data_IF_486160269931
#
_entry.id   IF_486160269931
#
_cell.length_a   1.000
_cell.length_b   1.000
_cell.length_c   1.000
_cell.angle_alpha   90.00
_cell.angle_beta   90.00
_cell.angle_gamma   90.00
#
_symmetry.space_group_name_H-M   'P 1'
#
loop_
_entity.id
_entity.type
_entity.pdbx_description
1 polymer ?
#
# COMPACT_ATOMS: atom_id res chain seq x y z
N UNK A 1 18.76 -17.71 13.22
CA UNK A 1 18.01 -18.57 13.38
C UNK A 1 17.00 -17.16 13.73
N UNK A 2 17.17 -16.85 14.92
CA UNK A 2 15.75 -15.62 15.74
C UNK A 2 15.24 -14.79 14.45
N UNK A 3 15.49 -13.95 13.28
CA UNK A 3 14.69 -13.42 12.07
C UNK A 3 13.91 -14.58 11.24
N UNK A 4 14.09 -15.38 10.83
CA UNK A 4 13.33 -16.44 10.53
C UNK A 4 12.13 -16.91 11.22
N UNK A 5 12.11 -17.19 12.61
CA UNK A 5 11.00 -17.39 13.51
C UNK A 5 9.78 -16.26 13.59
N UNK A 6 10.51 -14.92 13.78
CA UNK A 6 10.04 -13.84 13.81
C UNK A 6 9.34 -13.69 12.33
N UNK A 7 9.91 -13.87 11.39
CA UNK A 7 9.29 -13.60 9.80
C UNK A 7 7.88 -14.55 10.04
N UNK A 8 8.21 -15.98 10.09
CA UNK A 8 7.48 -16.65 10.27
C UNK A 8 5.67 -16.88 10.94
N UNK A 9 6.50 -16.57 11.92
CA UNK A 9 5.12 -15.61 12.84
C UNK A 9 4.50 -14.49 12.44
N UNK A 10 5.01 -13.46 11.62
CA UNK A 10 4.53 -12.57 11.24
C UNK A 10 3.71 -12.85 10.34
N UNK A 11 4.39 -13.95 9.28
CA UNK A 11 3.77 -14.23 8.02
C UNK A 11 2.17 -15.22 8.36
N UNK A 12 2.26 -15.83 9.60
CA UNK A 12 1.40 -16.83 9.93
C UNK A 12 -0.06 -15.79 10.26
N UNK A 13 -0.03 -14.70 10.83
CA UNK A 13 -0.95 -13.67 11.02
C UNK A 13 -1.18 -13.05 9.77
N UNK A 14 -0.48 -12.47 8.88
CA UNK A 14 -0.80 -12.08 7.79
C UNK A 14 -1.43 -13.20 6.94
N UNK A 15 -1.29 -14.12 7.03
CA UNK A 15 -1.92 -15.09 5.69
C UNK A 15 -3.28 -15.73 6.63
N UNK A 16 -3.08 -15.02 7.52
CA UNK A 16 -4.75 -15.49 8.80
C UNK A 16 -5.79 -14.25 8.35
N UNK A 17 -5.17 -13.36 7.87
CA UNK A 17 -5.80 -11.99 7.78
C UNK A 17 -6.27 -11.10 9.07
N UNK A 18 -5.47 -11.79 10.39
CA UNK A 18 -5.22 -10.92 11.47
C UNK A 18 -4.50 -9.62 11.13
N UNK A 19 -5.16 -8.86 10.49
CA UNK A 19 -3.84 -7.40 10.09
C UNK A 19 -3.10 -6.66 11.24
N UNK A 20 -4.09 -6.29 12.10
CA UNK A 20 -3.16 -5.82 12.94
C UNK A 20 -1.98 -6.75 14.21
N UNK A 21 -2.60 -7.83 14.11
CA UNK A 21 -1.93 -8.50 14.84
C UNK A 21 0.25 -8.49 14.05
N UNK A 22 -0.52 -8.97 12.58
CA UNK A 22 0.73 -8.95 11.56
C UNK A 22 1.36 -8.04 11.44
N UNK A 23 1.03 -6.26 11.67
CA UNK A 23 1.38 -5.19 11.71
C UNK A 23 2.54 -5.31 12.87
N UNK A 24 1.93 -5.59 14.14
CA UNK A 24 2.54 -5.67 15.25
C UNK A 24 3.51 -6.47 15.48
N UNK A 25 3.72 -7.71 14.53
CA UNK A 25 4.65 -8.54 14.35
C UNK A 25 5.67 -7.87 13.62
N UNK A 26 5.37 -7.06 12.52
CA UNK A 26 6.14 -6.94 11.87
C UNK A 26 7.01 -5.58 11.82
N UNK A 27 6.36 -4.83 12.76
CA UNK A 27 7.35 -3.41 13.55
C UNK A 27 8.03 -4.03 14.22
N UNK A 28 8.13 -5.43 14.71
CA UNK A 28 9.17 -5.93 15.45
C UNK A 28 10.41 -6.58 15.33
N UNK A 29 10.13 -6.49 14.01
CA UNK A 29 11.34 -7.14 12.84
C UNK A 29 11.68 -6.26 12.29
N UNK A 30 11.13 -5.07 11.98
CA UNK A 30 11.82 -3.79 11.79
C UNK A 30 12.94 -3.02 12.70
N UNK A 31 12.35 -2.92 13.73
CA UNK A 31 13.07 -2.32 15.13
C UNK A 31 14.20 -3.13 15.13
N UNK A 32 13.97 -4.78 15.24
CA UNK A 32 15.37 -5.22 15.30
C UNK A 32 16.08 -5.79 13.64
N UNK A 33 15.62 -5.41 13.11
CA UNK A 33 16.22 -5.72 11.74
C UNK A 33 15.87 -4.70 10.77
N UNK A 34 16.08 -3.47 10.51
CA UNK A 34 15.60 -2.68 10.07
C UNK A 34 16.42 -2.39 8.67
N UNK A 35 16.95 -3.22 8.19
CA UNK A 35 17.62 -3.69 6.77
C UNK A 35 16.57 -4.54 6.23
N UNK A 36 15.89 -5.34 7.35
CA UNK A 36 15.26 -5.99 6.31
C UNK A 36 13.78 -5.91 5.53
N UNK A 37 14.26 -5.43 4.41
CA UNK A 37 12.97 -4.92 3.41
C UNK A 37 11.90 -5.73 2.81
N UNK A 38 12.05 -6.71 3.23
CA UNK A 38 10.53 -7.67 3.08
C UNK A 38 9.30 -7.44 4.35
N UNK A 39 10.39 -6.73 5.40
CA UNK A 39 8.91 -6.84 6.18
C UNK A 39 8.29 -5.04 5.81
N UNK A 40 9.21 -4.31 5.27
CA UNK A 40 8.67 -2.95 4.86
C UNK A 40 7.42 -3.56 3.57
N UNK A 41 7.76 -3.99 2.95
CA UNK A 41 6.96 -4.94 1.57
C UNK A 41 6.06 -4.97 2.07
N UNK A 42 5.53 -5.91 3.50
CA UNK A 42 4.67 -6.35 4.18
C UNK A 42 4.14 -5.35 4.81
N UNK A 43 4.09 -4.28 5.70
CA UNK A 43 3.38 -3.58 6.36
C UNK A 43 3.06 -2.62 5.23
N UNK A 44 3.63 -2.39 3.99
CA UNK A 44 2.50 -1.68 3.02
C UNK A 44 1.60 -2.48 2.36
N UNK A 45 1.24 -3.80 2.73
CA UNK A 45 0.41 -4.70 1.97
C UNK A 45 -0.70 -4.48 2.74
N UNK A 46 -0.26 -4.61 4.42
CA UNK A 46 -1.26 -4.82 5.10
C UNK A 46 -1.96 -3.21 5.37
N UNK A 47 -0.88 -1.86 5.35
CA UNK A 47 -2.20 -0.67 5.46
C UNK A 47 -2.43 -0.32 4.00
N UNK A 48 -2.59 -1.20 2.76
CA UNK A 48 -3.20 -1.13 1.99
C UNK A 48 -4.95 -2.19 2.02
N UNK A 49 -4.45 -3.08 2.40
CA UNK A 49 -5.46 -3.58 2.91
C UNK A 49 -6.53 -3.34 3.67
N UNK A 50 -5.87 -2.23 4.88
CA UNK A 50 -6.64 -1.65 5.88
C UNK A 50 -6.95 -0.11 5.50
N UNK A 51 -6.93 0.07 4.25
CA UNK A 51 -7.46 1.76 3.69
C UNK A 51 -6.32 2.48 4.24
N UNK A 52 -5.10 2.41 4.88
CA UNK A 52 -4.11 3.49 5.47
C UNK A 52 -3.45 3.81 4.14
N UNK A 53 -3.72 4.41 3.47
CA UNK A 53 -2.88 4.79 1.92
C UNK A 53 -1.35 5.35 2.14
N UNK A 54 -1.69 6.41 2.85
CA UNK A 54 -0.67 7.19 3.24
C UNK A 54 0.59 6.47 3.58
N UNK A 55 0.24 5.62 5.00
CA UNK A 55 1.02 4.85 5.40
C UNK A 55 1.85 3.92 4.31
N UNK A 56 1.02 3.09 3.63
CA UNK A 56 1.12 2.39 2.48
C UNK A 56 2.38 2.98 1.48
N UNK A 57 2.29 3.57 1.09
CA UNK A 57 3.29 4.73 0.17
C UNK A 57 4.93 4.93 1.15
N UNK A 58 4.34 4.97 2.42
CA UNK A 58 5.48 5.53 2.94
C UNK A 58 6.93 4.14 3.44
N UNK A 59 5.85 2.93 3.82
CA UNK A 59 6.44 1.49 3.91
C UNK A 59 7.06 1.39 2.67
N UNK A 60 6.56 1.71 1.39
CA UNK A 60 7.03 0.98 0.52
C UNK A 60 7.73 2.06 -0.43
N UNK A 61 7.91 2.80 0.10
CA UNK A 61 9.02 4.11 -0.24
C UNK A 61 10.22 3.62 0.82
N UNK A 62 10.09 3.08 1.86
CA UNK A 62 11.41 2.82 2.47
C UNK A 62 11.49 1.19 1.64
N UNK A 63 10.92 0.27 1.05
CA UNK A 63 11.44 -0.77 0.51
C UNK A 63 12.00 -0.84 -0.74
N UNK A 64 11.51 0.40 -1.90
CA UNK A 64 12.25 1.22 -2.85
C UNK A 64 13.73 1.34 -2.69
N UNK A 65 13.66 2.12 -1.13
CA UNK A 65 15.39 2.64 -0.94
C UNK A 65 16.62 1.59 -0.48
N UNK A 66 15.48 0.55 0.32
CA UNK A 66 16.72 -0.23 0.69
C UNK A 66 16.81 -1.79 -0.22
N UNK A 67 15.89 -2.25 -0.91
CA UNK A 67 16.07 -2.78 -2.28
C UNK A 67 15.45 -1.82 -3.79
N UNK A 68 16.18 -1.00 -4.25
CA UNK A 68 15.72 -0.74 -5.27
C UNK A 68 15.74 -1.72 -6.92
N UNK A 69 16.40 -2.59 -6.85
CA UNK A 69 15.89 -3.98 -7.68
C UNK A 69 15.22 -4.88 -7.15
N UNK A 70 14.17 -4.42 -6.76
CA UNK A 70 12.93 -5.50 -6.15
C UNK A 70 11.93 -5.10 -6.78
N UNK A 71 11.37 -5.17 -7.91
CA UNK A 71 10.07 -4.72 -8.36
C UNK A 71 8.60 -4.88 -8.15
N UNK A 72 9.37 -5.58 -6.49
CA UNK A 72 7.90 -5.70 -5.70
C UNK A 72 7.93 -4.46 -5.27
N UNK A 73 8.49 -4.18 -4.45
CA UNK A 73 8.54 -2.50 -4.17
C UNK A 73 8.10 -1.21 -4.96
N UNK A 74 8.56 -1.67 -6.26
CA UNK A 74 8.12 -0.56 -7.37
C UNK A 74 6.42 -0.54 -7.44
N UNK A 75 6.05 -1.69 -8.23
CA UNK A 75 5.02 -2.13 -8.63
C UNK A 75 4.10 -1.80 -7.26
N UNK A 76 4.32 -1.77 -6.24
CA UNK A 76 3.21 -1.86 -4.66
C UNK A 76 3.22 -0.26 -4.87
N UNK A 77 4.13 0.36 -4.76
CA UNK A 77 4.09 1.69 -4.53
C UNK A 77 3.73 2.87 -5.56
N UNK A 78 4.02 1.83 -6.47
CA UNK A 78 3.17 2.57 -8.23
C UNK A 78 1.21 2.61 -7.78
N UNK A 79 0.77 1.57 -7.29
CA UNK A 79 -0.22 0.63 -6.84
C UNK A 79 -0.85 1.93 -5.75
N UNK A 80 -0.36 1.98 -4.68
CA UNK A 80 -0.07 2.88 -3.52
C UNK A 80 -0.72 4.36 -4.09
N UNK A 81 0.12 4.87 -5.09
CA UNK A 81 -0.35 5.78 -5.70
C UNK A 81 -1.21 6.23 -6.00
N UNK A 82 -1.46 5.63 -7.21
CA UNK A 82 -2.73 5.25 -8.10
C UNK A 82 -4.01 5.20 -6.98
N UNK A 83 -4.05 4.47 -6.30
CA UNK A 83 -4.89 4.73 -5.14
C UNK A 83 -5.19 5.68 -4.19
N UNK A 84 -4.21 6.24 -3.97
CA UNK A 84 -4.47 7.56 -3.23
C UNK A 84 -4.71 8.90 -4.63
N UNK A 85 -4.44 8.68 -5.89
CA UNK A 85 -4.63 9.49 -6.57
C UNK A 85 -6.57 9.44 -6.59
N UNK A 86 -7.01 7.62 -6.92
CA UNK A 86 -8.54 7.61 -6.93
C UNK A 86 -9.44 8.39 -5.61
N UNK A 87 -8.69 8.26 -4.27
CA UNK A 87 -9.30 8.53 -2.99
C UNK A 87 -9.55 10.28 -3.46
N UNK A 88 -8.23 10.88 -4.14
CA UNK A 88 -8.30 12.40 -4.06
C UNK A 88 -9.11 12.55 -5.11
N UNK A 89 -9.55 12.11 -6.02
CA UNK A 89 -10.30 12.45 -7.13
C UNK A 89 -11.83 11.94 -6.48
N UNK A 90 -11.90 10.82 -5.74
CA UNK A 90 -13.62 10.92 -5.02
C UNK A 90 -13.89 12.10 -3.93
N UNK A 91 -12.65 12.56 -3.58
CA UNK A 91 -12.50 13.71 -2.27
C UNK A 91 -12.92 14.97 -3.45
N UNK A 92 -12.92 15.28 -4.65
CA UNK A 92 -12.93 15.92 -5.32
C UNK A 92 -14.47 16.23 -5.93
N UNK A 93 -14.99 14.88 -6.66
CA UNK A 93 -16.17 15.19 -7.09
C UNK A 93 -17.36 15.01 -6.19
N UNK A 94 -17.20 14.83 -4.56
CA UNK A 94 -17.68 15.46 -3.37
C UNK A 94 -18.11 17.32 -3.38
N UNK A 95 -17.22 17.15 -3.82
CA UNK A 95 -17.40 19.27 -4.01
C UNK A 95 -18.06 19.39 -5.02
N UNK A 96 -18.27 19.08 -6.42
CA UNK A 96 -19.01 19.45 -7.36
C UNK A 96 -20.34 18.85 -7.77
N UNK A 97 -21.44 19.63 -8.24
CA UNK A 97 -22.30 19.43 -8.40
C UNK A 97 -22.29 18.18 -9.45
N UNK A 98 -23.13 16.77 -9.33
CA UNK A 98 -23.54 15.70 -10.17
C UNK A 98 -24.34 16.45 -11.72
N UNK A 99 -22.60 15.98 -12.60
CA UNK A 99 -23.60 15.92 -13.97
C UNK A 99 -22.89 17.64 -14.20
N UNK A 100 -22.20 18.55 -13.97
CA UNK A 100 -21.58 19.40 -14.17
C UNK A 100 -19.65 18.99 -14.84
N UNK A 101 -19.93 19.48 -15.54
CA UNK A 101 -18.41 19.41 -16.42
C UNK A 101 -17.24 19.23 -15.51
N UNK A 102 -17.29 19.81 -14.89
CA UNK A 102 -16.05 19.60 -13.65
C UNK A 102 -16.30 18.15 -12.97
N UNK A 103 -17.52 17.62 -13.06
CA UNK A 103 -17.52 16.49 -12.23
C UNK A 103 -17.39 15.58 -13.21
N UNK A 104 -17.64 15.46 -14.52
CA UNK A 104 -17.47 14.44 -15.55
C UNK A 104 -15.64 14.44 -15.99
N UNK A 105 -14.99 15.59 -16.12
CA UNK A 105 -13.93 15.54 -15.62
C UNK A 105 -13.13 14.75 -14.52
N UNK A 106 -13.17 14.88 -13.44
CA UNK A 106 -12.76 14.21 -12.44
C UNK A 106 -13.00 12.76 -12.72
N UNK A 107 -14.18 12.59 -12.88
CA UNK A 107 -14.82 11.17 -13.14
C UNK A 107 -14.57 10.31 -14.41
N UNK A 108 -13.93 10.85 -15.60
CA UNK A 108 -12.93 9.99 -16.76
C UNK A 108 -12.07 9.91 -16.42
N UNK A 109 -11.04 11.01 -15.39
CA UNK A 109 -9.83 10.84 -15.23
C UNK A 109 -9.40 9.82 -13.88
N UNK A 110 -10.61 9.75 -13.23
CA UNK A 110 -10.98 8.04 -12.23
C UNK A 110 -10.73 6.92 -12.90
N UNK A 111 -11.61 6.93 -13.45
CA UNK A 111 -12.22 5.78 -14.52
C UNK A 111 -10.90 5.23 -15.26
N UNK A 112 -9.70 6.15 -15.90
CA UNK A 112 -8.75 6.24 -16.78
C UNK A 112 -7.87 5.39 -15.76
N UNK A 113 -7.44 6.05 -14.28
CA UNK A 113 -6.71 5.33 -13.22
C UNK A 113 -7.51 4.16 -12.90
N UNK A 114 -8.66 4.19 -12.71
CA UNK A 114 -8.91 2.94 -12.03
C UNK A 114 -8.78 1.43 -13.27
N UNK A 115 -8.83 1.59 -14.37
CA UNK A 115 -8.42 0.57 -15.69
C UNK A 115 -7.18 0.28 -15.84
N UNK A 116 -5.77 1.15 -15.23
CA UNK A 116 -4.28 0.74 -15.19
C UNK A 116 -4.65 -0.18 -13.49
N UNK A 117 -5.47 0.01 -12.51
CA UNK A 117 -5.61 -1.07 -11.72
C UNK A 117 -6.15 -2.44 -11.89
N UNK A 118 -6.87 -2.51 -13.24
CA UNK A 118 -7.74 -3.51 -13.29
C UNK A 118 -6.88 -4.44 -14.33
N UNK A 119 -5.90 -3.90 -15.05
CA UNK A 119 -5.49 -4.38 -15.91
C UNK A 119 -4.06 -5.51 -15.62
N UNK A 120 -3.78 -5.43 -14.41
CA UNK A 120 -3.14 -7.08 -13.64
C UNK A 120 -4.29 -8.10 -13.84
#
# INVERSE_FOLDING_TARGET
MELKILIEEADRFYKLGLLSDAEGKYRKIIEKYPDYYEAWLKMGNIFIRTDQLDAAVLAYETCTAQAPEDVRCWNNLALARVKQGVHTLDNGKSKVLVGTQAYMDLDEFQVKLIKILSSE
#
